data_IF_598856670538
#
_entry.id   IF_598856670538
#
_cell.length_a   1.000
_cell.length_b   1.000
_cell.length_c   1.000
_cell.angle_alpha   90.00
_cell.angle_beta   90.00
_cell.angle_gamma   90.00
#
_symmetry.space_group_name_H-M   'P 1'
#
loop_
_entity.id
_entity.type
_entity.pdbx_description
1 polymer ?
#
# COMPACT_ATOMS: atom_id res chain seq x y z
N UNK A 1 -37.03 32.26 20.44
CA UNK A 1 -37.53 32.44 19.08
C UNK A 1 -36.19 31.36 18.46
N UNK A 2 -36.78 30.27 18.33
CA UNK A 2 -35.79 29.44 17.40
C UNK A 2 -35.65 29.83 15.61
N UNK A 3 -33.99 30.25 15.40
CA UNK A 3 -33.80 30.54 14.46
C UNK A 3 -32.67 29.63 13.54
N UNK A 4 -32.35 29.32 12.38
CA UNK A 4 -31.23 28.77 11.66
C UNK A 4 -30.21 29.64 11.06
N UNK A 5 -29.31 29.45 11.19
CA UNK A 5 -28.52 30.05 9.81
C UNK A 5 -27.62 29.60 9.68
N UNK A 6 -27.00 29.20 8.27
CA UNK A 6 -26.15 28.37 7.52
C UNK A 6 -24.95 29.45 6.98
N UNK A 7 -23.86 29.07 7.17
CA UNK A 7 -22.42 29.82 6.64
C UNK A 7 -21.40 29.04 6.44
N UNK A 8 -20.89 29.50 5.06
CA UNK A 8 -19.80 28.45 4.31
C UNK A 8 -18.33 29.50 4.68
N UNK A 9 -18.60 30.76 5.32
CA UNK A 9 -17.76 31.75 5.27
C UNK A 9 -16.84 31.46 6.03
N UNK A 10 -15.37 31.43 6.13
CA UNK A 10 -13.75 31.20 6.84
C UNK A 10 -14.41 29.94 7.22
N UNK A 11 -14.64 29.05 6.20
CA UNK A 11 -14.79 27.38 6.97
C UNK A 11 -13.87 26.81 6.43
N UNK A 12 -12.49 26.35 6.33
CA UNK A 12 -11.48 25.38 5.71
C UNK A 12 -12.17 23.86 6.08
N UNK A 13 -12.12 22.91 5.07
CA UNK A 13 -11.91 21.53 5.44
C UNK A 13 -10.55 21.01 6.40
N UNK A 14 -11.36 19.48 6.98
CA UNK A 14 -10.56 19.05 7.95
C UNK A 14 -10.02 19.52 9.54
N UNK A 15 -10.56 20.70 9.47
CA UNK A 15 -10.54 21.65 10.94
C UNK A 15 -12.49 21.57 11.74
N UNK A 16 -11.93 21.68 12.71
CA UNK A 16 -12.86 21.72 14.10
C UNK A 16 -12.99 23.06 14.02
N UNK A 17 -14.57 23.57 14.25
CA UNK A 17 -14.28 24.97 14.86
C UNK A 17 -15.32 25.09 15.75
N UNK A 18 -14.84 26.52 16.22
CA UNK A 18 -15.83 26.87 17.42
C UNK A 18 -16.88 27.90 17.12
N UNK A 19 -17.78 28.05 17.24
CA UNK A 19 -18.99 28.97 16.96
C UNK A 19 -19.97 29.29 17.94
N UNK A 20 -20.20 30.52 17.82
CA UNK A 20 -21.45 31.28 18.83
C UNK A 20 -22.06 32.10 17.55
N UNK A 21 -23.79 32.17 18.26
CA UNK A 21 -24.64 33.13 17.58
C UNK A 21 -25.10 34.18 18.53
N UNK A 22 -25.37 35.81 17.97
CA UNK A 22 -26.27 36.35 18.40
C UNK A 22 -27.68 36.68 17.72
N UNK A 23 -28.39 37.48 18.13
CA UNK A 23 -29.66 37.40 17.45
C UNK A 23 -29.39 39.04 17.00
N UNK A 24 -30.32 39.68 15.87
CA UNK A 24 -30.65 41.15 15.54
C UNK A 24 -32.01 41.36 15.37
N UNK A 25 -32.54 42.47 16.04
CA UNK A 25 -33.75 43.14 16.54
C UNK A 25 -33.47 44.19 16.08
N UNK A 26 -34.93 44.80 16.00
CA UNK A 26 -35.28 46.14 15.77
C UNK A 26 -36.75 46.25 16.19
N UNK A 27 -36.64 47.41 17.15
CA UNK A 27 -35.76 48.36 17.60
C UNK A 27 -34.53 47.41 18.17
N UNK A 28 -33.21 48.08 18.13
CA UNK A 28 -31.93 47.55 18.80
C UNK A 28 -32.20 47.49 20.00
N UNK A 29 -31.73 45.91 20.85
CA UNK A 29 -31.96 45.52 21.74
C UNK A 29 -30.29 44.81 22.40
N UNK A 30 -30.01 44.92 23.49
CA UNK A 30 -29.37 44.41 24.14
C UNK A 30 -29.09 43.24 23.43
N UNK A 31 -27.82 42.75 23.46
CA UNK A 31 -27.89 40.85 23.04
C UNK A 31 -26.59 40.45 23.34
N UNK A 32 -26.73 39.60 23.51
CA UNK A 32 -25.85 38.07 23.90
C UNK A 32 -25.59 37.26 23.44
N UNK A 33 -24.20 36.63 23.28
CA UNK A 33 -23.87 36.04 22.44
C UNK A 33 -24.37 34.35 23.22
N UNK A 34 -24.36 33.66 22.36
CA UNK A 34 -24.94 32.47 22.74
C UNK A 34 -23.09 31.44 23.27
N UNK A 35 -23.17 30.75 24.17
CA UNK A 35 -21.72 29.64 24.11
C UNK A 35 -21.43 29.35 23.07
N UNK A 36 -20.25 28.88 23.46
CA UNK A 36 -19.20 28.68 22.51
C UNK A 36 -19.61 27.23 22.24
N UNK A 37 -19.75 26.73 21.04
CA UNK A 37 -19.89 25.47 20.43
C UNK A 37 -19.37 24.78 19.42
N UNK A 38 -18.81 23.46 19.51
CA UNK A 38 -17.36 22.98 18.54
C UNK A 38 -18.34 21.94 18.10
N UNK A 39 -18.16 22.03 16.18
CA UNK A 39 -18.49 20.83 15.82
C UNK A 39 -18.15 19.84 16.15
N UNK A 40 -19.12 18.64 16.23
CA UNK A 40 -18.88 17.26 16.59
C UNK A 40 -17.85 16.58 15.58
N UNK A 41 -17.63 16.66 14.38
CA UNK A 41 -16.76 15.88 13.43
C UNK A 41 -15.89 17.46 12.72
N UNK A 42 -14.26 16.83 12.32
CA UNK A 42 -13.80 17.82 11.35
C UNK A 42 -15.14 17.90 10.02
N UNK A 43 -15.01 19.27 9.72
CA UNK A 43 -15.71 19.07 8.52
C UNK A 43 -15.37 18.39 7.29
N UNK A 44 -16.29 18.17 6.10
CA UNK A 44 -16.27 17.35 5.25
C UNK A 44 -14.62 17.58 4.28
N UNK A 45 -14.28 16.25 2.92
CA UNK A 45 -13.11 16.99 2.40
C UNK A 45 -13.21 17.50 1.76
N UNK A 46 -14.06 18.95 1.62
CA UNK A 46 -13.55 19.88 0.52
C UNK A 46 -12.95 19.92 -0.02
N UNK A 47 -11.43 20.44 0.47
CA UNK A 47 -10.12 20.67 -0.07
C UNK A 47 -8.97 20.05 -1.09
N UNK A 48 -9.66 18.55 -0.52
CA UNK A 48 -8.86 18.10 -1.28
C UNK A 48 -9.50 17.80 -2.81
N UNK A 49 -10.93 17.96 -3.51
CA UNK A 49 -11.54 17.88 -4.14
C UNK A 49 -10.95 19.33 -4.73
N UNK A 50 -11.25 20.64 -4.32
CA UNK A 50 -10.92 21.76 -4.65
C UNK A 50 -9.28 21.80 -4.90
N UNK A 51 -8.74 21.12 -4.18
CA UNK A 51 -6.53 20.91 -4.14
C UNK A 51 -6.66 19.89 -5.60
N UNK A 52 -7.38 19.20 -5.70
CA UNK A 52 -6.73 18.65 -7.09
C UNK A 52 -7.99 18.95 -8.13
N UNK A 53 -8.73 20.17 -8.32
CA UNK A 53 -8.99 20.91 -9.16
C UNK A 53 -8.27 22.26 -9.44
N UNK A 54 -7.35 22.28 -8.44
CA UNK A 54 -6.88 23.61 -8.65
C UNK A 54 -5.49 23.11 -9.38
N UNK A 55 -4.87 21.50 -8.72
CA UNK A 55 -3.37 21.38 -9.74
C UNK A 55 -4.38 21.24 -10.90
N UNK A 56 -4.92 20.34 -11.28
CA UNK A 56 -5.38 20.03 -12.71
C UNK A 56 -5.54 21.62 -13.30
N UNK A 57 -6.09 22.68 -12.63
CA UNK A 57 -5.88 23.80 -13.51
C UNK A 57 -4.74 24.52 -13.30
N UNK A 58 -3.67 24.27 -12.30
CA UNK A 58 -2.38 25.02 -12.44
C UNK A 58 -1.44 24.36 -13.47
N UNK A 59 -1.70 22.75 -13.63
CA UNK A 59 -1.19 21.80 -14.86
C UNK A 59 -1.63 22.41 -15.85
N UNK A 60 -3.45 22.95 -15.92
CA UNK A 60 -3.53 23.18 -17.76
C UNK A 60 -2.88 25.05 -18.10
N UNK A 61 -3.07 25.14 -16.51
CA UNK A 61 -2.16 26.72 -16.87
C UNK A 61 -0.32 26.79 -17.18
N UNK A 62 -0.17 25.94 -16.96
CA UNK A 62 1.41 26.20 -16.80
C UNK A 62 1.64 25.40 -18.39
N UNK A 63 0.94 24.64 -19.20
CA UNK A 63 0.88 24.20 -20.12
C UNK A 63 0.72 24.86 -21.36
N UNK A 64 -0.34 25.80 -21.12
CA UNK A 64 -0.43 27.33 -21.91
C UNK A 64 0.35 27.99 -22.00
N UNK A 65 1.57 28.47 -20.66
CA UNK A 65 2.39 29.00 -20.75
C UNK A 65 3.46 28.70 -21.38
N UNK A 66 3.92 27.46 -21.10
CA UNK A 66 5.07 27.03 -21.83
C UNK A 66 5.19 26.51 -23.29
N UNK A 67 3.54 26.51 -23.96
CA UNK A 67 3.47 26.50 -25.11
C UNK A 67 3.75 28.33 -25.72
N UNK A 68 3.01 28.99 -24.99
CA UNK A 68 3.23 30.70 -25.65
C UNK A 68 4.78 30.92 -25.33
N UNK A 69 5.81 30.73 -24.28
CA UNK A 69 7.19 30.55 -23.99
C UNK A 69 7.82 29.89 -25.55
N UNK A 70 7.48 28.99 -25.82
CA UNK A 70 7.84 27.82 -26.66
C UNK A 70 7.47 28.99 -28.11
N UNK A 71 6.47 29.07 -28.28
CA UNK A 71 6.46 30.49 -29.59
C UNK A 71 7.09 31.67 -29.74
N UNK A 72 6.74 32.03 -28.61
CA UNK A 72 7.60 33.40 -27.86
C UNK A 72 9.36 32.90 -28.16
N UNK A 73 9.82 31.64 -27.99
CA UNK A 73 11.17 31.98 -27.82
C UNK A 73 11.66 31.39 -29.65
N UNK A 74 10.78 30.38 -30.37
CA UNK A 74 11.08 30.07 -31.87
C UNK A 74 10.82 31.30 -32.74
N UNK A 75 9.51 31.88 -32.59
CA UNK A 75 9.39 32.74 -33.91
C UNK A 75 10.23 33.80 -33.91
N UNK A 76 10.50 34.74 -32.51
CA UNK A 76 11.59 35.99 -33.23
C UNK A 76 13.15 35.46 -33.40
N UNK A 77 13.43 34.08 -33.07
CA UNK A 77 14.73 33.49 -34.06
C UNK A 77 14.69 32.97 -34.99
N UNK A 78 13.90 32.45 -35.58
CA UNK A 78 13.34 32.12 -37.07
C UNK A 78 13.28 33.64 -37.68
N UNK A 79 12.59 34.77 -37.41
CA UNK A 79 12.93 35.78 -37.86
C UNK A 79 14.00 36.47 -37.53
N UNK A 80 14.93 36.22 -36.67
CA UNK A 80 16.12 36.81 -36.78
C UNK A 80 17.15 36.42 -37.38
N UNK A 81 17.37 35.00 -38.05
CA UNK A 81 17.55 34.14 -38.96
C UNK A 81 17.88 34.51 -40.05
N UNK A 82 16.55 34.69 -40.45
CA UNK A 82 15.54 35.38 -41.65
C UNK A 82 16.23 36.41 -41.94
N UNK A 83 16.19 37.28 -41.41
CA UNK A 83 17.03 38.71 -41.51
C UNK A 83 18.31 38.86 -41.57
N UNK A 84 18.98 37.72 -41.01
CA UNK A 84 20.85 37.82 -40.99
C UNK A 84 21.02 37.42 -42.60
N UNK A 85 20.34 36.25 -43.03
CA UNK A 85 20.84 35.58 -44.24
C UNK A 85 19.65 36.33 -45.64
N UNK A 86 19.72 37.54 -45.64
CA UNK A 86 18.35 38.38 -46.29
C UNK A 86 19.73 38.86 -47.59
N UNK A 87 20.87 38.61 -47.55
CA UNK A 87 22.13 39.04 -48.24
C UNK A 87 22.79 38.35 -49.47
N UNK A 88 21.90 37.12 -49.54
CA UNK A 88 22.65 36.65 -51.14
C UNK A 88 21.42 36.22 -51.81
N UNK A 89 21.20 35.87 -53.38
CA UNK A 89 21.01 34.97 -53.78
C UNK A 89 19.47 34.54 -54.04
N UNK A 90 18.53 34.68 -55.30
CA UNK A 90 17.53 33.96 -55.40
C UNK A 90 17.62 32.61 -55.36
N UNK A 91 18.95 31.79 -55.85
CA UNK A 91 18.90 30.33 -55.54
C UNK A 91 18.45 29.74 -53.89
N UNK A 92 19.13 30.91 -52.94
CA UNK A 92 18.92 31.07 -51.63
C UNK A 92 17.09 30.59 -51.55
N UNK A 93 16.30 31.69 -52.21
CA UNK A 93 14.84 31.42 -51.73
C UNK A 93 14.34 29.85 -51.82
N UNK A 94 14.63 28.72 -53.05
CA UNK A 94 14.15 27.64 -52.85
C UNK A 94 14.54 26.24 -51.74
N UNK A 95 15.75 27.15 -51.37
CA UNK A 95 16.39 26.22 -50.18
C UNK A 95 16.04 26.69 -49.04
N UNK A 96 15.86 28.04 -48.69
CA UNK A 96 15.05 28.39 -47.31
C UNK A 96 13.66 27.95 -47.30
N UNK A 97 12.79 27.64 -48.74
CA UNK A 97 11.24 27.42 -48.60
C UNK A 97 11.48 25.57 -48.32
N UNK A 98 12.10 24.58 -48.96
CA UNK A 98 12.38 24.00 -48.20
C UNK A 98 13.10 23.05 -47.27
N UNK A 99 13.72 24.23 -46.37
CA UNK A 99 14.46 24.08 -44.95
C UNK A 99 13.08 24.51 -43.99
N UNK A 100 12.35 25.61 -43.99
CA UNK A 100 11.79 25.68 -43.51
C UNK A 100 10.50 25.02 -43.68
N UNK A 101 10.21 24.13 -44.64
CA UNK A 101 9.94 22.67 -44.51
C UNK A 101 9.50 21.54 -44.09
N UNK A 102 10.83 21.50 -44.08
CA UNK A 102 11.52 20.32 -43.44
C UNK A 102 11.49 20.64 -41.85
N UNK A 103 12.07 21.54 -41.53
CA UNK A 103 11.76 22.21 -39.97
C UNK A 103 10.76 21.83 -39.22
N UNK A 104 9.45 22.58 -39.90
CA UNK A 104 8.09 22.23 -39.70
C UNK A 104 7.15 21.11 -39.79
N UNK A 105 7.78 20.24 -40.76
CA UNK A 105 7.84 18.77 -40.73
C UNK A 105 8.32 17.80 -38.98
N UNK A 106 9.73 18.53 -39.09
CA UNK A 106 10.14 18.18 -37.86
C UNK A 106 10.03 18.25 -36.61
N UNK A 107 9.18 19.15 -36.96
CA UNK A 107 8.11 20.22 -35.49
C UNK A 107 7.16 19.59 -34.78
N UNK A 108 6.52 19.56 -36.35
CA UNK A 108 4.87 18.57 -36.25
C UNK A 108 5.23 17.47 -35.93
N UNK A 109 6.48 16.33 -36.35
CA UNK A 109 6.57 15.16 -36.31
C UNK A 109 7.20 14.85 -34.32
N UNK A 110 8.00 15.90 -33.72
CA UNK A 110 8.17 16.18 -32.93
C UNK A 110 6.89 16.62 -31.35
N UNK A 111 6.36 17.14 -32.08
CA UNK A 111 5.08 17.61 -31.37
C UNK A 111 3.91 16.47 -31.15
N UNK A 112 3.99 15.86 -32.34
CA UNK A 112 3.36 14.62 -32.20
C UNK A 112 3.61 13.44 -31.67
N UNK A 113 4.94 13.27 -31.60
CA UNK A 113 5.53 12.38 -30.84
C UNK A 113 5.32 12.67 -29.72
N UNK A 114 5.74 13.97 -28.97
CA UNK A 114 5.62 13.99 -27.71
C UNK A 114 4.40 14.34 -26.88
N UNK A 115 3.14 14.49 -27.97
CA UNK A 115 1.77 14.35 -27.49
C UNK A 115 1.53 13.20 -27.66
N UNK A 116 1.76 12.12 -28.41
CA UNK A 116 1.66 10.87 -28.17
C UNK A 116 2.23 9.89 -26.90
N UNK A 117 3.71 10.10 -26.36
CA UNK A 117 4.18 9.71 -25.55
C UNK A 117 3.63 10.71 -23.95
N UNK A 118 3.11 12.24 -24.13
CA UNK A 118 2.38 12.23 -22.72
C UNK A 118 0.91 11.56 -23.25
N UNK A 119 -0.02 10.99 -23.99
CA UNK A 119 -0.97 10.47 -24.11
C UNK A 119 -0.64 8.92 -23.59
N UNK A 120 0.22 8.76 -23.94
CA UNK A 120 0.39 6.94 -23.53
C UNK A 120 0.78 6.72 -21.89
N UNK A 121 1.64 8.31 -21.67
CA UNK A 121 1.91 7.87 -20.11
C UNK A 121 0.93 8.46 -18.99
N UNK A 122 -0.40 9.36 -19.93
CA UNK A 122 -1.11 9.84 -18.98
C UNK A 122 -2.20 8.44 -18.81
N UNK A 123 -2.27 7.30 -19.90
CA UNK A 123 -3.02 6.47 -19.89
C UNK A 123 -2.01 5.14 -19.49
N UNK A 124 -1.29 5.37 -19.13
CA UNK A 124 0.07 4.16 -18.07
C UNK A 124 -0.27 4.60 -16.79
N UNK A 125 -1.70 4.48 -16.44
CA UNK A 125 -2.34 3.16 -15.78
C UNK A 125 -2.73 3.27 -14.58
N UNK A 126 -3.45 4.08 -13.90
CA UNK A 126 -3.85 3.59 -12.81
C UNK A 126 -5.26 3.72 -12.52
N UNK A 127 -5.94 2.84 -12.46
CA UNK A 127 -7.68 2.34 -12.19
C UNK A 127 -7.90 2.62 -10.81
N UNK A 128 -8.69 3.51 -10.62
CA UNK A 128 -9.50 3.89 -9.31
C UNK A 128 -10.67 3.28 -9.13
N UNK A 129 -11.63 2.19 -8.76
CA UNK A 129 -13.05 1.55 -8.62
C UNK A 129 -13.56 2.26 -7.09
N UNK A 130 -14.37 3.47 -6.33
CA UNK A 130 -14.94 3.26 -4.76
C UNK A 130 -16.67 3.08 -5.36
N UNK A 131 -16.77 2.27 -4.28
CA UNK A 131 -18.36 1.68 -4.10
C UNK A 131 -18.47 1.94 -2.56
N UNK A 132 -19.79 2.73 -2.32
CA UNK A 132 -20.08 2.90 -1.00
C UNK A 132 -21.69 2.72 -0.78
N UNK A 133 -21.80 1.77 -0.05
CA UNK A 133 -23.22 2.15 0.74
C UNK A 133 -23.36 1.79 2.10
N UNK A 134 -24.53 2.98 2.65
CA UNK A 134 -24.47 3.82 3.71
C UNK A 134 -26.12 3.68 4.24
N UNK A 135 -26.37 2.93 5.50
CA UNK A 135 -27.49 2.55 6.13
C UNK A 135 -27.26 3.73 7.69
N UNK A 136 -27.92 4.49 7.78
CA UNK A 136 -27.98 5.10 9.39
C UNK A 136 -26.68 4.96 9.63
N UNK A 137 -25.90 3.55 10.87
CA UNK A 137 -25.06 3.89 11.54
C UNK A 137 -24.44 2.17 10.69
N UNK A 138 -24.42 1.76 9.33
CA UNK A 138 -23.86 0.44 8.56
C UNK A 138 -23.31 1.18 7.52
N UNK A 139 -22.59 1.13 7.13
CA UNK A 139 -21.49 1.31 6.27
C UNK A 139 -20.62 -0.01 5.28
N UNK A 140 -21.22 -0.10 4.08
CA UNK A 140 -20.21 -1.15 3.42
C UNK A 140 -19.61 -0.16 2.35
N UNK A 141 -18.00 -0.27 2.24
CA UNK A 141 -17.32 0.42 1.10
C UNK A 141 -16.50 -0.70 0.48
N UNK A 142 -15.93 -0.72 -0.72
CA UNK A 142 -15.09 -1.23 -1.72
C UNK A 142 -14.44 -0.12 -2.37
N UNK A 143 -12.78 -0.09 -2.32
CA UNK A 143 -11.83 0.77 -2.84
C UNK A 143 -10.89 -0.34 -3.50
N UNK A 144 -10.75 -0.05 -4.88
CA UNK A 144 -9.85 -0.98 -6.00
C UNK A 144 -9.09 -0.17 -6.36
N UNK A 145 -7.49 -0.45 -6.50
CA UNK A 145 -6.95 0.56 -7.02
C UNK A 145 -5.95 -0.24 -8.20
N UNK A 146 -5.83 -0.22 -8.87
CA UNK A 146 -4.64 -1.01 -10.12
C UNK A 146 -3.65 -0.04 -10.72
N UNK A 147 -2.63 -0.67 -10.82
CA UNK A 147 -1.37 0.20 -11.77
C UNK A 147 -0.72 -1.02 -12.85
N UNK A 148 -0.72 -0.59 -14.05
CA UNK A 148 -0.04 -1.09 -14.82
C UNK A 148 1.18 -0.06 -15.30
N UNK A 149 2.82 -0.34 -15.00
CA UNK A 149 3.74 0.38 -15.49
C UNK A 149 4.37 -0.51 -16.78
N UNK A 150 5.02 0.13 -17.82
CA UNK A 150 5.99 -0.83 -18.93
C UNK A 150 6.76 0.41 -19.27
N UNK A 151 7.92 0.15 -18.88
CA UNK A 151 8.94 1.20 -19.60
C UNK A 151 9.89 0.24 -20.47
N UNK A 152 11.05 0.56 -21.11
CA UNK A 152 12.15 -0.16 -22.10
C UNK A 152 12.69 -1.28 -21.47
N UNK A 153 12.92 -1.24 -19.77
CA UNK A 153 13.48 -1.62 -19.23
C UNK A 153 13.02 -2.67 -18.16
N UNK A 154 11.62 -2.41 -17.94
CA UNK A 154 10.55 -2.81 -16.66
C UNK A 154 9.30 -2.81 -16.85
N UNK A 155 8.43 -4.14 -16.38
CA UNK A 155 7.24 -3.87 -16.33
C UNK A 155 6.98 -4.32 -14.60
N UNK A 156 5.33 -3.64 -14.25
CA UNK A 156 5.01 -3.63 -12.98
C UNK A 156 3.40 -3.81 -12.68
N UNK A 157 2.82 -4.63 -12.94
CA UNK A 157 1.84 -4.44 -12.70
C UNK A 157 1.29 -4.53 -11.06
N UNK A 158 0.56 -3.86 -10.65
CA UNK A 158 -0.60 -3.91 -8.76
C UNK A 158 -1.51 -3.52 -8.94
N UNK A 159 -2.27 -3.98 -7.82
CA UNK A 159 -3.72 -4.21 -7.34
C UNK A 159 -3.67 -4.04 -5.89
N UNK A 160 -4.78 -3.41 -5.50
CA UNK A 160 -4.74 -2.88 -4.15
C UNK A 160 -6.60 -3.34 -4.09
N UNK A 161 -7.04 -3.72 -3.40
CA UNK A 161 -8.31 -3.92 -2.65
C UNK A 161 -8.66 -3.76 -1.09
N UNK A 162 -9.48 -3.00 -0.84
CA UNK A 162 -10.19 -3.01 0.45
C UNK A 162 -11.29 -3.18 0.51
N UNK A 163 -11.90 -3.83 1.35
CA UNK A 163 -13.31 -4.04 1.53
C UNK A 163 -13.20 -3.54 3.15
N UNK A 164 -14.42 -2.88 3.43
CA UNK A 164 -14.84 -2.58 4.68
C UNK A 164 -16.13 -2.07 5.04
N UNK A 165 -16.70 -3.30 6.22
CA UNK A 165 -17.74 -2.95 6.56
C UNK A 165 -17.60 -2.70 8.04
N UNK A 166 -18.82 -1.51 8.75
CA UNK A 166 -18.63 -0.93 9.74
C UNK A 166 -20.24 -0.73 9.99
N UNK A 167 -20.73 -1.32 11.06
CA UNK A 167 -21.83 -1.19 12.25
C UNK A 167 -21.38 -0.31 13.67
N UNK A 168 -22.22 0.46 13.79
CA UNK A 168 -22.09 0.99 14.98
C UNK A 168 -20.38 0.85 15.25
N UNK A 169 -19.49 1.52 14.79
CA UNK A 169 -18.09 1.56 14.68
C UNK A 169 -17.34 0.49 15.35
N UNK A 170 -18.17 -1.10 15.07
CA UNK A 170 -17.68 -1.90 14.63
C UNK A 170 -16.85 -2.09 13.63
N UNK A 171 -15.61 -2.16 12.90
CA UNK A 171 -15.00 -2.38 11.81
C UNK A 171 -14.40 -3.53 11.66
N UNK A 172 -15.04 -4.32 10.18
CA UNK A 172 -14.36 -5.71 9.69
C UNK A 172 -13.46 -4.90 8.41
N UNK A 173 -12.23 -5.27 7.72
CA UNK A 173 -11.37 -4.75 6.57
C UNK A 173 -11.01 -6.14 6.32
N UNK A 174 -11.03 -6.25 5.04
CA UNK A 174 -10.09 -7.00 4.09
C UNK A 174 -9.20 -5.93 3.05
N UNK A 175 -8.06 -6.54 3.29
CA UNK A 175 -7.00 -5.59 2.27
C UNK A 175 -5.99 -6.49 1.35
N UNK A 176 -6.24 -6.57 -0.08
CA UNK A 176 -5.30 -7.62 -0.57
C UNK A 176 -4.72 -6.44 -1.34
N UNK A 177 -3.34 -6.40 -1.49
CA UNK A 177 -1.92 -6.27 -2.47
C UNK A 177 -1.58 -7.76 -3.14
N UNK A 178 -1.53 -7.26 -4.96
CA UNK A 178 -1.29 -8.20 -5.41
C UNK A 178 0.52 -7.66 -6.08
N UNK A 179 1.35 -7.79 -6.56
CA UNK A 179 2.49 -7.17 -6.98
C UNK A 179 2.98 -8.14 -7.83
N UNK A 180 3.69 -7.84 -9.09
CA UNK A 180 4.15 -8.54 -10.17
C UNK A 180 4.92 -7.49 -10.89
N UNK A 181 6.63 -7.84 -10.57
CA UNK A 181 7.78 -6.93 -11.58
C UNK A 181 8.09 -7.72 -12.05
N UNK A 182 9.04 -7.18 -13.15
CA UNK A 182 9.57 -7.78 -14.17
C UNK A 182 10.56 -6.70 -14.51
N UNK A 183 12.29 -7.09 -14.47
CA UNK A 183 12.78 -5.71 -15.17
C UNK A 183 14.41 -6.78 -15.66
N UNK A 184 15.22 -5.97 -16.34
CA UNK A 184 16.17 -6.86 -16.59
C UNK A 184 17.03 -7.99 -15.67
N UNK A 185 17.01 -7.46 -14.40
CA UNK A 185 18.34 -8.11 -13.51
C UNK A 185 16.75 -9.08 -12.85
N UNK A 186 15.36 -9.42 -13.00
CA UNK A 186 14.99 -10.19 -11.91
C UNK A 186 13.31 -9.98 -12.42
N UNK A 187 12.48 -11.50 -11.11
CA UNK A 187 11.22 -11.05 -11.52
C UNK A 187 10.65 -11.25 -9.78
N UNK A 188 9.38 -10.53 -9.34
CA UNK A 188 8.95 -10.36 -8.25
C UNK A 188 7.58 -10.70 -8.25
N UNK A 189 7.13 -11.38 -7.63
CA UNK A 189 4.99 -11.65 -7.37
C UNK A 189 5.67 -11.64 -6.14
N UNK A 190 4.11 -11.00 -5.46
CA UNK A 190 3.86 -10.68 -4.28
C UNK A 190 2.20 -10.74 -3.88
N UNK A 191 1.67 -11.39 -3.26
CA UNK A 191 0.32 -11.43 -2.99
C UNK A 191 0.41 -11.33 -1.05
N UNK A 192 -0.46 -10.43 -1.02
CA UNK A 192 -0.46 -9.83 0.54
C UNK A 192 -2.11 -9.59 0.85
N UNK A 193 -2.61 -10.75 1.86
CA UNK A 193 -4.19 -10.53 2.25
C UNK A 193 -4.18 -10.37 3.70
N UNK A 194 -5.07 -8.93 4.35
CA UNK A 194 -4.32 -8.74 5.45
C UNK A 194 -6.17 -8.96 5.89
N UNK A 195 -6.13 -9.43 7.18
CA UNK A 195 -7.87 -8.86 7.45
C UNK A 195 -7.60 -8.66 8.98
N UNK A 196 -8.53 -7.62 9.34
CA UNK A 196 -9.01 -7.12 10.79
C UNK A 196 -9.97 -6.99 11.17
N UNK A 197 -10.36 -7.36 12.31
CA UNK A 197 -11.82 -6.65 13.24
C UNK A 197 -11.23 -5.94 14.33
N UNK A 198 -11.94 -4.82 14.22
CA UNK A 198 -11.65 -3.86 15.84
C UNK A 198 -13.82 -3.87 16.43
N UNK A 199 -13.46 -4.02 17.38
CA UNK A 199 -14.63 -3.99 18.60
C UNK A 199 -14.19 -3.23 19.80
N UNK A 200 -14.78 -1.89 19.87
CA UNK A 200 -14.32 -1.58 21.53
C UNK A 200 -13.16 -1.58 21.94
N UNK A 201 -11.72 -1.57 21.22
CA UNK A 201 -10.38 -1.33 21.58
C UNK A 201 -10.00 -2.92 21.76
N UNK A 202 -10.93 -3.64 21.27
CA UNK A 202 -10.57 -5.25 21.00
C UNK A 202 -10.10 -5.41 19.67
N UNK A 203 -8.96 -5.70 18.91
CA UNK A 203 -8.56 -6.30 17.37
C UNK A 203 -7.72 -7.28 17.70
N UNK A 204 -8.49 -8.13 16.54
CA UNK A 204 -7.90 -9.47 15.91
C UNK A 204 -7.38 -9.31 14.45
N UNK A 205 -6.19 -9.78 14.16
CA UNK A 205 -5.56 -9.28 12.58
C UNK A 205 -4.85 -10.71 11.88
N UNK A 206 -4.88 -10.52 10.51
CA UNK A 206 -3.97 -11.89 10.54
C UNK A 206 -3.51 -10.97 8.97
N UNK A 207 -2.23 -11.59 8.65
CA UNK A 207 -1.92 -10.92 7.33
C UNK A 207 -1.09 -12.77 6.82
N UNK A 208 -1.39 -12.82 5.53
CA UNK A 208 -1.15 -13.96 4.71
C UNK A 208 0.36 -13.05 3.66
N UNK A 209 1.43 -13.67 3.37
CA UNK A 209 1.98 -13.21 2.29
C UNK A 209 2.43 -14.39 1.95
N UNK A 210 2.69 -14.07 0.22
CA UNK A 210 3.20 -15.19 -0.76
C UNK A 210 3.83 -14.55 -1.15
N UNK A 211 5.02 -14.76 -1.25
CA UNK A 211 6.59 -13.70 -2.42
C UNK A 211 7.23 -14.95 -2.96
N UNK A 212 7.38 -14.55 -3.92
CA UNK A 212 8.70 -15.48 -4.98
C UNK A 212 9.06 -14.66 -5.83
N UNK A 213 10.59 -14.69 -5.77
CA UNK A 213 11.63 -13.79 -5.98
C UNK A 213 12.63 -14.88 -7.42
N UNK A 214 12.78 -14.45 -8.89
CA UNK A 214 13.89 -15.02 -9.34
C UNK A 214 15.05 -13.52 -9.67
N UNK A 215 15.84 -13.89 -9.03
CA UNK A 215 16.92 -12.79 -9.55
C UNK A 215 18.75 -13.58 -9.59
N UNK A 216 19.70 -13.00 -10.21
CA UNK A 216 20.79 -13.56 -10.53
C UNK A 216 21.53 -13.58 -9.12
N UNK A 217 21.23 -13.27 -7.76
CA UNK A 217 21.66 -13.42 -6.65
C UNK A 217 21.43 -14.80 -5.81
N UNK A 218 20.06 -15.08 -6.61
CA UNK A 218 19.15 -16.75 -5.99
C UNK A 218 17.94 -16.37 -6.01
N UNK A 219 17.42 -17.65 -6.07
CA UNK A 219 15.88 -17.58 -6.55
C UNK A 219 15.08 -18.48 -4.97
N UNK A 220 14.16 -17.16 -4.40
CA UNK A 220 13.27 -16.99 -3.32
C UNK A 220 11.96 -17.52 -3.22
N UNK A 221 11.51 -18.13 -2.33
CA UNK A 221 9.84 -17.89 -2.74
C UNK A 221 9.56 -18.66 -0.73
N UNK A 222 8.80 -17.46 -0.27
CA UNK A 222 7.98 -17.51 1.02
C UNK A 222 6.84 -17.73 1.36
N UNK A 223 5.96 -18.41 1.81
CA UNK A 223 5.05 -18.06 2.79
C UNK A 223 4.69 -18.12 3.94
N UNK A 224 3.93 -16.88 4.45
CA UNK A 224 4.14 -16.73 5.83
C UNK A 224 3.08 -16.36 6.20
N UNK A 225 2.32 -16.45 7.33
CA UNK A 225 1.20 -16.14 8.17
C UNK A 225 1.74 -15.48 9.43
N UNK A 226 0.83 -14.11 10.41
CA UNK A 226 1.31 -13.84 10.67
C UNK A 226 -0.34 -13.15 11.46
N UNK A 227 -0.24 -13.46 12.53
CA UNK A 227 -1.48 -13.23 13.12
C UNK A 227 -1.20 -12.16 14.79
N UNK A 228 -2.22 -11.73 15.00
CA UNK A 228 -1.96 -10.37 16.22
C UNK A 228 -3.53 -10.26 16.50
N UNK A 229 -3.27 -10.48 17.92
CA UNK A 229 -4.86 -10.42 18.60
C UNK A 229 -4.66 -9.94 19.96
N UNK A 230 -5.42 -8.76 20.34
CA UNK A 230 -5.45 -8.43 21.88
C UNK A 230 -6.18 -6.98 22.24
N UNK A 231 -6.03 -6.28 23.02
CA UNK A 231 -6.52 -5.37 23.32
C UNK A 231 -5.79 -3.86 23.03
N UNK A 232 -5.85 -2.90 23.34
CA UNK A 232 -4.63 -1.48 23.17
C UNK A 232 -3.84 -1.70 24.53
N UNK A 233 -3.53 -2.29 25.22
CA UNK A 233 -2.83 -2.77 26.49
C UNK A 233 -1.81 -3.74 26.37
N UNK A 234 -2.41 -4.61 25.65
CA UNK A 234 -1.64 -6.11 25.24
C UNK A 234 -2.37 -6.80 24.59
N UNK A 235 -1.14 -7.55 23.34
CA UNK A 235 -1.31 -8.55 22.32
C UNK A 235 -0.64 -9.80 22.60
N UNK A 236 -0.75 -10.53 21.71
CA UNK A 236 -0.19 -11.64 21.44
C UNK A 236 -0.26 -11.74 19.77
N UNK A 237 0.95 -12.26 19.42
CA UNK A 237 1.18 -12.84 17.85
C UNK A 237 1.73 -14.09 18.03
N UNK A 238 1.58 -14.68 16.68
CA UNK A 238 1.39 -15.86 16.46
C UNK A 238 1.54 -16.30 15.16
N UNK A 239 2.44 -17.44 14.34
CA UNK A 239 2.95 -17.30 12.84
C UNK A 239 3.40 -18.31 12.46
N UNK A 240 4.00 -18.45 11.11
CA UNK A 240 4.42 -19.29 10.53
C UNK A 240 5.03 -18.79 9.36
N UNK A 241 6.33 -19.42 8.93
CA UNK A 241 6.62 -18.93 7.73
C UNK A 241 7.05 -20.17 7.12
N UNK A 242 7.06 -20.63 6.10
CA UNK A 242 8.15 -21.59 5.38
C UNK A 242 8.76 -20.97 3.93
N UNK A 243 9.98 -20.74 3.45
CA UNK A 243 10.84 -20.14 2.46
C UNK A 243 12.07 -21.38 1.59
N UNK A 244 11.92 -21.20 0.94
CA UNK A 244 13.43 -21.47 0.20
C UNK A 244 13.91 -19.73 -0.40
N UNK A 245 15.12 -20.45 -0.22
CA UNK A 245 16.15 -18.91 0.12
C UNK A 245 17.66 -19.44 -0.16
N UNK A 246 18.37 -18.10 -0.81
CA UNK A 246 19.47 -18.16 -0.86
C UNK A 246 20.73 -17.78 -0.52
N UNK A 247 21.91 -18.52 -0.07
CA UNK A 247 22.43 -18.04 0.79
C UNK A 247 23.91 -18.48 0.24
N UNK A 248 24.96 -17.44 -0.31
CA UNK A 248 25.98 -18.10 -1.07
C UNK A 248 26.08 -18.72 -2.14
N UNK A 249 24.78 -18.85 -2.65
CA UNK A 249 24.74 -19.20 -4.05
C UNK A 249 24.18 -20.55 -3.84
N UNK A 250 24.13 -21.41 -2.51
CA UNK A 250 23.47 -22.20 -2.16
C UNK A 250 21.65 -22.10 -1.93
N UNK A 251 21.05 -22.80 -2.65
CA UNK A 251 19.39 -22.59 -2.72
C UNK A 251 19.17 -23.51 -0.61
N UNK A 252 18.77 -23.36 -0.43
CA UNK A 252 18.00 -23.53 1.71
C UNK A 252 17.03 -23.26 1.67
N UNK A 253 16.48 -24.32 2.82
CA UNK A 253 14.69 -24.43 2.68
C UNK A 253 14.89 -24.18 4.40
N UNK A 254 13.37 -23.29 5.02
CA UNK A 254 13.10 -23.84 6.63
C UNK A 254 11.87 -23.36 6.63
N UNK A 255 11.37 -23.94 7.62
CA UNK A 255 10.35 -23.60 8.35
C UNK A 255 10.65 -22.89 9.91
N UNK A 256 9.81 -21.95 10.29
CA UNK A 256 9.66 -21.42 11.15
C UNK A 256 8.02 -21.33 11.72
N UNK A 257 8.23 -21.38 12.77
CA UNK A 257 6.75 -21.35 13.54
C UNK A 257 7.05 -20.56 15.26
N UNK A 258 6.29 -19.25 15.28
CA UNK A 258 5.92 -18.75 16.60
C UNK A 258 4.56 -19.10 17.13
N UNK A 259 4.61 -19.98 18.33
CA UNK A 259 3.60 -20.27 19.30
C UNK A 259 3.69 -20.70 20.86
N UNK A 260 2.93 -19.76 21.34
CA UNK A 260 2.93 -20.74 23.16
C UNK A 260 2.58 -22.28 23.11
N UNK A 261 1.99 -23.07 22.12
CA UNK A 261 1.65 -23.98 21.62
C UNK A 261 1.44 -24.49 20.31
N UNK A 262 2.70 -26.09 20.22
CA UNK A 262 2.33 -26.19 18.24
C UNK A 262 2.07 -27.87 19.06
N UNK A 263 0.94 -28.03 18.09
CA UNK A 263 -0.22 -29.39 18.56
C UNK A 263 -0.03 -30.34 17.10
N UNK A 264 -0.30 -31.44 17.10
CA UNK A 264 -0.66 -32.32 16.18
C UNK A 264 -1.62 -33.20 16.48
N UNK A 265 -3.05 -32.99 15.83
CA UNK A 265 -3.90 -33.71 16.50
C UNK A 265 -4.97 -34.25 16.04
N UNK A 266 -5.19 -35.67 15.96
CA UNK A 266 -6.10 -36.68 15.19
C UNK A 266 -7.63 -36.19 15.36
N UNK A 267 -8.46 -34.64 15.95
CA UNK A 267 -9.57 -34.38 15.67
C UNK A 267 -10.46 -34.98 16.90
N UNK A 268 -10.00 -36.50 17.85
CA UNK A 268 -10.70 -37.15 18.39
C UNK A 268 -9.80 -36.98 19.89
N UNK A 269 -10.78 -36.94 21.15
CA UNK A 269 -10.75 -36.23 22.80
C UNK A 269 -9.00 -36.59 22.78
N UNK A 270 -8.13 -35.41 23.37
CA UNK A 270 -7.03 -36.00 23.89
C UNK A 270 -5.69 -36.70 23.78
N UNK A 271 -5.47 -37.33 22.57
CA UNK A 271 -4.26 -37.48 21.94
C UNK A 271 -3.52 -36.63 21.34
N UNK A 272 -2.74 -35.97 22.07
CA UNK A 272 -1.56 -35.20 20.91
C UNK A 272 -0.28 -36.01 21.08
N UNK A 273 -0.41 -36.75 19.76
CA UNK A 273 0.60 -37.53 19.36
C UNK A 273 2.32 -36.40 19.36
N UNK A 274 2.55 -35.13 19.14
CA UNK A 274 3.18 -34.19 19.07
C UNK A 274 2.71 -32.77 19.72
N UNK A 275 3.51 -32.30 20.75
CA UNK A 275 3.50 -31.33 21.77
C UNK A 275 4.63 -30.25 21.43
N UNK A 276 4.65 -29.22 21.14
CA UNK A 276 5.67 -28.51 21.83
C UNK A 276 5.09 -26.97 22.98
N UNK A 277 5.71 -27.40 24.02
CA UNK A 277 5.25 -26.33 24.85
C UNK A 277 6.34 -25.92 26.05
N UNK A 278 6.19 -25.11 26.75
CA UNK A 278 7.04 -24.72 27.29
C UNK A 278 8.73 -24.95 26.79
N UNK A 279 9.29 -24.72 26.16
CA UNK A 279 10.23 -25.47 25.31
C UNK A 279 11.03 -26.63 25.15
N UNK A 280 9.90 -27.89 25.28
CA UNK A 280 9.90 -29.09 25.28
C UNK A 280 8.98 -30.01 24.55
N UNK A 281 10.00 -30.58 23.45
CA UNK A 281 9.34 -31.52 22.70
C UNK A 281 9.01 -32.61 23.39
N UNK A 282 7.13 -33.04 23.35
CA UNK A 282 6.47 -33.70 24.13
C UNK A 282 6.10 -34.90 23.00
N UNK A 283 5.93 -36.18 22.97
CA UNK A 283 5.88 -37.19 22.29
C UNK A 283 5.15 -38.42 22.99
N UNK A 284 3.65 -38.80 22.59
CA UNK A 284 2.58 -39.70 23.31
C UNK A 284 3.45 -40.83 23.36
N UNK A 285 3.77 -41.17 21.71
CA UNK A 285 4.33 -42.43 21.64
C UNK A 285 5.99 -42.01 20.30
N UNK A 286 7.48 -42.45 20.36
CA UNK A 286 8.31 -42.70 19.94
C UNK A 286 8.17 -43.66 19.03
N UNK A 287 8.72 -43.93 17.85
CA UNK A 287 9.32 -44.96 17.00
C UNK A 287 10.74 -44.47 16.61
N UNK A 288 11.31 -44.43 17.53
CA UNK A 288 13.03 -43.47 16.74
C UNK A 288 14.07 -44.67 16.25
N UNK A 289 14.77 -44.94 15.16
CA UNK A 289 15.57 -45.36 15.07
C UNK A 289 16.86 -45.50 15.55
N UNK A 290 17.43 -44.63 15.40
CA UNK A 290 18.51 -44.30 16.05
C UNK A 290 18.82 -42.52 17.15
N UNK A 291 18.74 -42.42 18.12
CA UNK A 291 19.09 -41.68 18.86
C UNK A 291 20.50 -41.37 19.78
N UNK A 292 20.81 -40.35 19.03
CA UNK A 292 21.93 -39.36 19.41
C UNK A 292 21.00 -38.38 20.34
N UNK A 293 21.70 -38.36 21.34
CA UNK A 293 21.80 -37.80 22.70
C UNK A 293 22.56 -37.40 23.66
N UNK A 294 22.59 -36.62 24.59
CA UNK A 294 23.62 -36.32 25.93
C UNK A 294 23.30 -36.92 26.70
N UNK A 295 21.90 -36.90 27.27
CA UNK A 295 21.44 -37.47 28.35
C UNK A 295 19.79 -38.15 27.95
N UNK A 296 19.47 -39.36 27.91
CA UNK A 296 17.97 -39.99 28.18
C UNK A 296 17.55 -40.33 30.07
N UNK A 297 16.81 -39.57 30.49
CA UNK A 297 16.12 -39.67 31.39
C UNK A 297 14.62 -39.70 31.65
N UNK A 298 14.51 -40.79 32.78
CA UNK A 298 13.08 -40.86 33.15
C UNK A 298 12.55 -39.69 34.06
N UNK A 299 11.26 -39.62 33.81
CA UNK A 299 10.25 -38.51 34.84
C UNK A 299 10.44 -38.47 36.07
N UNK A 300 10.45 -39.69 36.90
CA UNK A 300 10.46 -40.00 38.09
C UNK A 300 11.83 -39.94 38.51
N UNK A 301 13.13 -39.66 37.93
CA UNK A 301 14.33 -39.82 38.21
C UNK A 301 15.32 -41.01 38.86
N UNK A 302 14.46 -42.50 38.16
CA UNK A 302 15.06 -43.72 38.49
C UNK A 302 15.81 -44.01 37.44
N UNK A 303 15.84 -43.59 36.29
CA UNK A 303 16.53 -44.27 35.38
C UNK A 303 17.47 -42.98 34.64
N UNK A 304 18.39 -43.33 34.47
CA UNK A 304 19.38 -42.56 33.25
C UNK A 304 20.15 -42.98 32.51
N UNK A 305 20.12 -42.51 31.09
CA UNK A 305 21.53 -43.05 30.38
C UNK A 305 22.49 -41.82 30.12
N UNK A 306 23.65 -41.67 30.54
CA UNK A 306 24.49 -40.62 30.29
C UNK A 306 25.21 -40.68 29.40
N UNK A 307 24.98 -40.35 27.74
CA UNK A 307 25.31 -41.05 26.40
C UNK A 307 26.81 -40.11 26.02
N UNK A 308 26.81 -38.84 27.20
CA UNK A 308 28.24 -38.01 26.74
C UNK A 308 29.00 -38.81 27.25
N UNK A 309 29.11 -39.46 28.79
CA UNK A 309 30.04 -40.23 30.03
C UNK A 309 30.15 -41.83 29.77
N UNK A 310 28.50 -42.44 28.73
CA UNK A 310 28.61 -43.77 28.75
C UNK A 310 28.15 -44.62 29.58
N UNK A 311 27.85 -43.78 29.95
CA UNK A 311 27.10 -44.78 31.83
C UNK A 311 25.46 -45.05 31.52
N UNK A 312 25.13 -45.74 32.34
CA UNK A 312 23.68 -46.51 32.70
C UNK A 312 23.25 -46.46 33.94
N UNK A 313 22.83 -45.48 34.74
CA UNK A 313 22.26 -45.29 36.53
C UNK A 313 20.66 -45.99 36.69
N UNK A 314 20.61 -46.77 37.75
CA UNK A 314 19.23 -46.92 38.38
C UNK A 314 18.91 -46.80 39.73
N UNK A 315 17.92 -45.74 40.01
CA UNK A 315 18.18 -45.28 41.35
C UNK A 315 17.15 -45.83 41.79
N UNK A 316 17.34 -46.50 42.88
CA UNK A 316 15.54 -47.29 44.12
C UNK A 316 14.58 -46.12 44.16
#
# INVERSE_FOLDING_TARGET
EDGSFRTTKNVVSGKVYNARATITTVPDRLRTFTPWMTTAQPTGLQTLLTGLQQLQDDALNRFKELQQEMDAFFRPRLVELLDAFSLEGAVGQIERQQIVATIGDALAQITEERRVRVSENEAMAQLLTYLQASLGTTNARLITEETVRATTDSALASSITTLDAEVDGNLARLIVEETARADGDGALASSISGVSADFNGRFAQGLVKFEAVAAPTGVDARFSVLLRAGTNQSFKVSGFYVELYTEGGVQKSRMAVQADQFLVTSGNSRHYPLVFENGELKLAIANIGTVNAGLLQSLNGKMKIDLNNGTIEIFS
#
